data_IF_543192237135
#
_entry.id   IF_543192237135
#
_cell.length_a   1.000
_cell.length_b   1.000
_cell.length_c   1.000
_cell.angle_alpha   90.00
_cell.angle_beta   90.00
_cell.angle_gamma   90.00
#
_symmetry.space_group_name_H-M   'P 1'
#
loop_
_entity.id
_entity.type
_entity.pdbx_description
1 polymer ?
#
# COMPACT_ATOMS: atom_id res chain seq x y z
N UNK A 1 -8.78 -8.55 6.03
CA UNK A 1 -7.83 -9.23 5.18
C UNK A 1 -7.93 -10.78 5.47
N UNK A 2 -8.18 -11.25 4.43
CA UNK A 2 -8.40 -12.71 3.95
C UNK A 2 -6.96 -13.69 4.03
N UNK A 3 -7.59 -14.89 4.65
CA UNK A 3 -6.46 -16.04 4.44
C UNK A 3 -6.71 -16.99 3.59
N UNK A 4 -5.32 -17.58 2.50
CA UNK A 4 -5.76 -18.86 1.51
C UNK A 4 -3.91 -19.40 1.41
N UNK A 5 -4.25 -21.07 1.32
CA UNK A 5 -3.22 -22.21 1.44
C UNK A 5 -2.65 -21.27 0.15
N UNK A 6 -1.41 -21.80 0.36
CA UNK A 6 -0.44 -21.19 -1.17
C UNK A 6 -0.58 -22.57 -2.22
N UNK A 7 -1.81 -23.32 -2.20
CA UNK A 7 -1.72 -24.56 -2.84
C UNK A 7 -3.15 -24.09 -3.74
N UNK A 8 -4.26 -23.34 -2.76
CA UNK A 8 -5.23 -22.86 -3.22
C UNK A 8 -4.64 -21.81 -4.26
N UNK A 9 -4.11 -20.84 -3.66
CA UNK A 9 -3.46 -20.11 -4.76
C UNK A 9 -2.91 -20.23 -5.79
N UNK A 10 -2.13 -21.16 -6.11
CA UNK A 10 -1.61 -21.62 -7.24
C UNK A 10 -2.69 -22.21 -8.23
N UNK A 11 -3.36 -22.87 -7.58
CA UNK A 11 -4.92 -23.19 -8.54
C UNK A 11 -5.95 -22.80 -8.98
N UNK A 12 -5.76 -21.49 -8.47
CA UNK A 12 -7.06 -20.42 -8.75
C UNK A 12 -6.24 -19.17 -8.64
N UNK A 13 -5.44 -18.99 -9.04
CA UNK A 13 -4.43 -17.60 -8.74
C UNK A 13 -5.67 -16.33 -9.79
N UNK A 14 -5.91 -16.56 -10.94
CA UNK A 14 -6.66 -15.43 -11.21
C UNK A 14 -7.83 -15.12 -10.47
N UNK A 15 -8.97 -16.08 -9.75
CA UNK A 15 -9.57 -15.71 -8.52
C UNK A 15 -8.99 -14.99 -7.44
N UNK A 16 -8.04 -15.19 -7.18
CA UNK A 16 -7.92 -14.79 -5.79
C UNK A 16 -7.02 -13.12 -6.06
N UNK A 17 -6.70 -12.74 -7.36
CA UNK A 17 -6.11 -11.80 -7.69
C UNK A 17 -7.40 -10.69 -8.01
N UNK A 18 -8.37 -11.02 -8.38
CA UNK A 18 -9.92 -10.17 -8.25
C UNK A 18 -10.38 -10.01 -7.14
N UNK A 19 -10.17 -10.87 -6.14
CA UNK A 19 -10.43 -10.73 -4.73
C UNK A 19 -9.53 -9.78 -3.70
N UNK A 20 -8.00 -10.05 -4.31
CA UNK A 20 -6.88 -9.03 -3.46
C UNK A 20 -7.42 -7.71 -4.15
N UNK A 21 -8.15 -7.21 -5.40
CA UNK A 21 -8.41 -5.97 -5.40
C UNK A 21 -9.10 -5.11 -4.29
N UNK A 22 -10.18 -6.18 -3.54
CA UNK A 22 -10.82 -5.67 -2.87
C UNK A 22 -10.24 -5.41 -1.29
N UNK A 23 -9.93 -6.30 -1.12
CA UNK A 23 -8.80 -6.76 0.22
C UNK A 23 -7.57 -7.49 0.03
N UNK A 24 -6.28 -7.32 0.93
CA UNK A 24 -5.26 -7.72 1.28
C UNK A 24 -5.56 -8.99 1.75
N UNK A 25 -4.89 -10.65 0.89
CA UNK A 25 -4.97 -11.31 0.83
C UNK A 25 -3.41 -12.60 1.12
N UNK A 26 -3.54 -12.94 2.66
CA UNK A 26 -2.21 -13.50 3.52
C UNK A 26 -2.34 -14.74 2.98
N UNK A 27 -1.22 -15.50 1.90
CA UNK A 27 -0.61 -16.65 1.57
C UNK A 27 0.01 -17.06 2.52
N UNK A 28 -0.60 -18.36 2.87
CA UNK A 28 -0.20 -18.77 3.90
C UNK A 28 0.74 -20.45 3.13
N UNK A 29 1.50 -21.02 3.77
CA UNK A 29 2.40 -22.34 3.86
C UNK A 29 2.73 -23.10 4.94
N UNK A 30 2.11 -24.74 5.11
CA UNK A 30 1.53 -25.27 5.93
C UNK A 30 1.33 -24.36 6.99
N UNK A 31 0.10 -23.75 6.82
CA UNK A 31 -0.54 -23.28 8.02
C UNK A 31 0.22 -21.94 9.05
N UNK A 32 1.21 -21.30 8.14
CA UNK A 32 1.95 -20.13 8.96
C UNK A 32 1.89 -19.17 7.72
N UNK A 33 1.89 -17.77 8.00
CA UNK A 33 1.90 -16.81 6.77
C UNK A 33 3.04 -16.55 6.27
N UNK A 34 2.82 -16.98 4.72
CA UNK A 34 4.35 -16.82 4.11
C UNK A 34 4.05 -15.85 2.74
N UNK A 35 3.17 -14.56 3.01
CA UNK A 35 3.34 -13.74 2.14
C UNK A 35 2.26 -13.11 1.41
N UNK A 36 1.99 -11.94 1.09
CA UNK A 36 0.70 -11.11 1.12
C UNK A 36 0.55 -10.84 -0.76
N UNK A 37 -0.86 -11.33 -0.92
CA UNK A 37 -1.21 -10.78 -2.23
C UNK A 37 -1.56 -9.21 -2.15
N UNK A 38 -1.56 -8.61 -3.00
CA UNK A 38 -2.19 -6.87 -3.19
C UNK A 38 -2.93 -7.21 -4.75
N UNK A 39 -3.65 -6.94 -4.73
CA UNK A 39 -4.43 -6.65 -6.11
C UNK A 39 -4.78 -5.24 -6.21
N UNK A 40 -4.50 -4.91 -7.64
CA UNK A 40 -4.96 -3.10 -7.92
C UNK A 40 -5.95 -3.26 -8.81
N UNK A 41 -7.60 -2.65 -8.39
CA UNK A 41 -8.54 -2.31 -9.50
C UNK A 41 -8.15 -1.06 -10.69
N UNK A 42 -7.25 -0.30 -9.92
CA UNK A 42 -6.49 0.54 -11.11
C UNK A 42 -4.83 0.88 -11.24
N UNK A 43 -5.29 1.33 -12.43
CA UNK A 43 -3.58 2.24 -12.68
C UNK A 43 -3.04 2.92 -11.53
N UNK A 44 -4.48 3.35 -11.24
CA UNK A 44 -4.00 4.66 -10.01
C UNK A 44 -4.03 4.18 -8.59
N UNK A 45 -4.10 3.03 -8.09
CA UNK A 45 -4.03 2.23 -6.79
C UNK A 45 -2.44 1.43 -6.65
N UNK A 46 -2.08 0.98 -8.28
CA UNK A 46 -0.98 0.59 -8.60
C UNK A 46 0.35 1.88 -8.04
N UNK A 47 -0.28 3.02 -8.63
CA UNK A 47 0.91 4.22 -8.61
C UNK A 47 0.97 4.45 -6.99
N UNK A 48 -0.01 5.04 -6.50
CA UNK A 48 -0.47 5.13 -4.75
C UNK A 48 0.37 3.91 -3.98
N UNK A 49 0.04 2.54 -4.35
CA UNK A 49 1.13 1.83 -3.71
C UNK A 49 2.39 1.74 -4.09
N UNK A 50 2.99 2.66 -5.12
CA UNK A 50 4.40 2.52 -5.14
C UNK A 50 4.78 3.34 -4.59
N UNK A 51 3.69 4.68 -4.43
CA UNK A 51 4.60 6.10 -3.66
C UNK A 51 4.44 5.67 -2.50
N UNK A 52 3.14 5.05 -1.83
CA UNK A 52 3.30 5.05 -0.19
C UNK A 52 5.29 3.85 -0.18
N UNK A 53 5.44 2.77 -0.94
CA UNK A 53 6.49 2.37 -0.70
C UNK A 53 7.66 2.94 -1.41
N UNK A 54 8.01 3.82 -1.95
CA UNK A 54 9.07 4.80 -2.12
C UNK A 54 9.65 5.27 -1.01
N UNK A 55 10.84 4.86 -0.61
CA UNK A 55 11.61 5.37 0.13
C UNK A 55 12.34 7.04 0.51
N UNK A 56 12.19 7.56 -0.96
CA UNK A 56 12.04 9.30 -1.38
C UNK A 56 11.30 9.71 -0.97
N UNK A 57 10.23 9.42 -1.55
CA UNK A 57 8.58 10.07 -1.07
C UNK A 57 8.22 10.19 0.65
N UNK A 58 8.71 9.02 1.28
CA UNK A 58 8.22 8.51 2.83
C UNK A 58 9.30 9.98 3.61
N UNK A 59 10.64 9.51 2.87
CA UNK A 59 11.74 10.52 3.89
C UNK A 59 11.39 11.77 3.52
N UNK A 60 11.07 12.40 1.96
CA UNK A 60 9.93 13.67 2.00
C UNK A 60 9.10 13.86 2.88
N UNK A 61 8.23 13.44 2.95
CA UNK A 61 7.24 13.44 3.84
C UNK A 61 7.64 13.40 5.36
N UNK A 62 8.32 12.81 6.24
CA UNK A 62 8.84 13.03 7.38
C UNK A 62 9.50 14.06 7.54
N UNK A 63 10.32 14.53 6.86
CA UNK A 63 10.80 16.17 6.73
C UNK A 63 10.30 17.15 6.60
N UNK A 64 8.74 17.09 5.71
CA UNK A 64 7.44 17.98 6.24
C UNK A 64 7.02 17.46 7.19
N UNK A 65 6.83 16.62 7.62
CA UNK A 65 6.25 16.54 9.39
C UNK A 65 7.02 17.21 9.92
N UNK A 66 8.48 17.19 10.62
CA UNK A 66 9.26 18.08 10.96
C UNK A 66 9.40 19.39 11.20
N UNK A 67 9.83 19.92 9.43
CA UNK A 67 9.14 21.30 9.57
C UNK A 67 8.02 22.02 10.30
N UNK A 68 6.85 21.26 9.82
CA UNK A 68 5.51 21.79 10.42
C UNK A 68 5.91 21.66 11.91
N UNK A 69 6.47 20.19 12.48
CA UNK A 69 6.69 20.95 13.76
C UNK A 69 7.10 22.03 14.91
N UNK A 70 8.46 22.29 13.95
CA UNK A 70 9.19 23.11 14.01
C UNK A 70 8.59 24.54 13.56
N UNK A 71 7.74 24.79 13.34
CA UNK A 71 6.65 26.00 12.69
C UNK A 71 7.30 26.44 11.29
N UNK A 72 7.77 25.70 10.51
CA UNK A 72 8.36 26.17 9.25
C UNK A 72 7.23 26.16 8.50
N UNK A 73 6.02 25.80 8.89
CA UNK A 73 4.92 25.68 7.93
C UNK A 73 4.41 27.27 7.37
N UNK A 74 3.93 27.10 5.99
CA UNK A 74 3.00 27.98 5.23
C UNK A 74 1.79 27.76 5.68
N UNK A 75 0.92 28.96 6.21
CA UNK A 75 -0.65 28.64 6.50
C UNK A 75 -1.26 29.04 5.33
N UNK A 76 -2.48 28.33 5.27
CA UNK A 76 -3.08 28.18 3.39
C UNK A 76 -3.18 29.63 2.81
N UNK A 77 -3.58 30.57 3.59
CA UNK A 77 -4.14 31.99 4.06
C UNK A 77 -2.64 32.26 3.21
N UNK A 78 -1.79 32.06 3.85
CA UNK A 78 -0.64 33.06 3.22
C UNK A 78 0.10 32.09 1.54
N UNK A 79 -0.11 31.03 1.06
CA UNK A 79 -0.14 30.36 -0.51
C UNK A 79 -0.81 31.33 -1.33
N UNK A 80 0.34 32.01 -2.43
CA UNK A 80 0.09 32.46 -4.15
C UNK A 80 -1.23 32.15 -4.42
N UNK A 81 -1.56 33.16 -4.92
CA UNK A 81 -2.93 32.87 -5.62
C UNK A 81 -2.40 31.92 -6.89
#
# INVERSE_FOLDING_TARGET
MKQAPLTQVKDDLSKYLRMAEKENIVITRHGKPAGVLIGFESEEDWFEYRLENDPAFLKRIEKARQNLKSGKGVRIEDLPA
#
